data_IF_281995766629
#
_entry.id   IF_281995766629
#
_cell.length_a   1.000
_cell.length_b   1.000
_cell.length_c   1.000
_cell.angle_alpha   90.00
_cell.angle_beta   90.00
_cell.angle_gamma   90.00
#
_symmetry.space_group_name_H-M   'P 1'
#
loop_
_entity.id
_entity.type
_entity.pdbx_description
1 polymer ?
#
# COMPACT_ATOMS: atom_id res chain seq x y z
N UNK A 1 -24.22 -6.44 -11.15
CA UNK A 1 -23.54 -7.50 -11.86
C UNK A 1 -22.15 -6.98 -12.48
N UNK A 2 -21.93 -5.67 -13.12
CA UNK A 2 -20.66 -4.88 -13.60
C UNK A 2 -19.68 -4.78 -12.55
N UNK A 3 -20.20 -3.65 -11.76
CA UNK A 3 -19.16 -3.55 -10.15
C UNK A 3 -19.14 -4.59 -9.08
N UNK A 4 -19.92 -5.71 -9.06
CA UNK A 4 -19.52 -7.02 -8.52
C UNK A 4 -18.37 -7.78 -9.04
N UNK A 5 -18.09 -7.78 -11.05
CA UNK A 5 -17.33 -8.39 -11.29
C UNK A 5 -16.28 -7.82 -11.16
N UNK A 6 -15.93 -6.65 -11.74
CA UNK A 6 -14.71 -5.81 -11.27
C UNK A 6 -14.63 -5.58 -9.59
N UNK A 7 -15.18 -6.09 -8.61
CA UNK A 7 -14.20 -5.92 -7.43
C UNK A 7 -14.20 -7.66 -7.28
N UNK A 8 -14.45 -8.53 -7.85
CA UNK A 8 -13.84 -10.07 -7.90
C UNK A 8 -12.43 -9.90 -8.76
N UNK A 9 -12.19 -9.31 -9.54
CA UNK A 9 -11.31 -8.69 -10.28
C UNK A 9 -10.13 -8.22 -10.15
N UNK A 10 -10.67 -7.17 -8.91
CA UNK A 10 -9.47 -6.41 -8.18
C UNK A 10 -8.82 -7.56 -6.88
N UNK A 11 -9.94 -8.08 -6.48
CA UNK A 11 -9.60 -8.93 -5.38
C UNK A 11 -8.50 -10.01 -6.12
N UNK A 12 -8.59 -10.96 -7.10
CA UNK A 12 -8.20 -11.69 -7.69
C UNK A 12 -6.31 -11.09 -7.70
N UNK A 13 -6.16 -9.59 -8.41
CA UNK A 13 -5.19 -8.97 -8.65
C UNK A 13 -4.15 -9.01 -7.17
N UNK A 14 -4.97 -8.32 -5.91
CA UNK A 14 -4.47 -8.23 -5.06
C UNK A 14 -3.74 -10.09 -4.29
N UNK A 15 -4.40 -10.83 -4.53
CA UNK A 15 -3.87 -11.84 -4.18
C UNK A 15 -2.96 -12.55 -4.68
N UNK A 16 -3.03 -12.38 -6.27
CA UNK A 16 -1.88 -12.35 -7.11
C UNK A 16 -0.50 -11.50 -6.59
N UNK A 17 -0.74 -10.25 -6.27
CA UNK A 17 0.08 -9.49 -5.79
C UNK A 17 1.22 -9.81 -4.61
N UNK A 18 0.08 -9.97 -3.40
CA UNK A 18 0.60 -11.22 -1.95
C UNK A 18 1.62 -12.12 -2.52
N UNK A 19 1.08 -13.23 -3.63
CA UNK A 19 1.57 -14.46 -3.66
C UNK A 19 3.11 -13.76 -4.27
N UNK A 20 2.99 -13.16 -5.15
CA UNK A 20 4.53 -12.77 -6.02
C UNK A 20 5.22 -12.16 -5.32
N UNK A 21 4.82 -11.12 -3.87
CA UNK A 21 5.51 -10.34 -2.90
C UNK A 21 5.93 -11.57 -2.40
N UNK A 22 5.48 -12.52 -1.74
CA UNK A 22 5.75 -13.38 -0.81
C UNK A 22 6.89 -14.18 -1.09
N UNK A 23 7.06 -14.34 -3.10
CA UNK A 23 7.81 -14.97 -3.36
C UNK A 23 9.02 -14.45 -3.82
N UNK A 24 8.70 -13.24 -3.77
CA UNK A 24 10.15 -12.65 -3.86
C UNK A 24 10.95 -12.21 -2.91
N UNK A 25 10.33 -11.75 -1.74
CA UNK A 25 10.83 -11.96 -0.59
C UNK A 25 11.56 -13.14 -0.39
N UNK A 26 11.14 -14.87 -0.68
CA UNK A 26 11.75 -15.67 0.08
C UNK A 26 13.30 -15.54 -0.96
N UNK A 27 13.18 -15.10 -1.83
CA UNK A 27 14.03 -15.30 -2.78
C UNK A 27 15.55 -14.33 -2.27
N UNK A 28 14.57 -12.77 -2.57
CA UNK A 28 15.50 -11.81 -2.13
C UNK A 28 16.04 -11.61 -0.77
N UNK A 29 15.89 -12.13 0.26
CA UNK A 29 16.14 -11.59 1.60
C UNK A 29 17.20 -12.56 2.14
N UNK A 30 17.47 -14.02 1.60
CA UNK A 30 18.47 -14.33 1.66
C UNK A 30 19.67 -14.74 1.05
N UNK A 31 19.50 -13.71 -0.28
CA UNK A 31 20.54 -12.90 -1.14
C UNK A 31 21.17 -11.69 -0.96
N UNK A 32 20.89 -11.15 -0.32
CA UNK A 32 20.64 -9.23 0.41
C UNK A 32 21.46 -9.98 1.95
N UNK A 33 21.08 -11.06 2.66
CA UNK A 33 22.25 -11.74 3.72
C UNK A 33 23.47 -12.10 3.21
N UNK A 34 23.66 -12.40 2.00
CA UNK A 34 24.60 -13.10 1.36
C UNK A 34 26.06 -11.76 1.04
N UNK A 35 25.58 -10.76 0.51
CA UNK A 35 25.76 -9.65 -0.05
C UNK A 35 26.29 -9.06 1.07
N UNK A 36 25.40 -8.66 2.35
CA UNK A 36 25.85 -8.08 3.27
C UNK A 36 26.93 -8.38 4.01
N UNK A 37 26.89 -9.47 4.02
CA UNK A 37 28.29 -10.65 5.05
C UNK A 37 29.66 -10.62 4.22
N UNK A 38 29.62 -10.26 2.85
CA UNK A 38 30.82 -9.71 2.05
C UNK A 38 31.19 -8.41 1.67
N UNK A 39 30.03 -7.34 1.61
CA UNK A 39 30.33 -6.41 0.62
C UNK A 39 29.84 -5.03 1.78
N UNK A 40 28.82 -5.12 2.13
CA UNK A 40 28.48 -4.18 3.22
C UNK A 40 28.03 -4.79 4.65
N UNK A 41 28.76 -4.80 5.74
CA UNK A 41 28.04 -5.43 6.71
C UNK A 41 27.11 -4.46 7.30
N UNK A 42 26.44 -4.93 8.40
CA UNK A 42 25.21 -4.32 8.53
C UNK A 42 24.17 -3.79 7.77
N UNK A 43 24.11 -3.53 6.37
CA UNK A 43 23.23 -3.18 5.58
C UNK A 43 22.11 -3.78 5.74
N UNK A 44 21.00 -2.93 5.75
CA UNK A 44 19.80 -2.78 6.29
C UNK A 44 19.06 -2.80 4.25
N UNK A 45 18.51 -4.21 3.89
CA UNK A 45 17.97 -4.11 2.29
C UNK A 45 16.54 -3.23 2.83
N UNK A 46 16.59 -1.97 1.87
CA UNK A 46 15.47 -1.22 1.49
C UNK A 46 14.56 -1.78 0.19
N UNK A 47 13.54 -2.45 0.72
CA UNK A 47 12.25 -3.14 -0.54
C UNK A 47 11.32 -2.34 -1.10
N UNK A 48 10.58 -2.69 -2.13
CA UNK A 48 9.63 -1.94 -2.10
C UNK A 48 8.38 -1.96 -0.95
N UNK A 49 7.57 -0.86 -1.21
CA UNK A 49 6.32 -0.69 -0.23
C UNK A 49 5.52 -1.92 -0.04
N UNK A 50 5.05 -2.98 -1.00
CA UNK A 50 4.61 -4.21 -1.16
C UNK A 50 4.54 -4.83 -0.09
N UNK A 51 6.17 -5.23 0.33
CA UNK A 51 6.54 -5.97 1.15
C UNK A 51 5.65 -6.04 2.12
N UNK A 52 5.18 -4.78 2.61
CA UNK A 52 4.32 -4.69 4.00
C UNK A 52 3.43 -5.48 3.88
N UNK A 53 2.26 -5.79 2.77
CA UNK A 53 1.32 -5.66 1.95
C UNK A 53 0.89 -6.94 2.87
N UNK A 54 1.32 -8.27 2.76
CA UNK A 54 1.43 -9.68 3.27
C UNK A 54 1.36 -10.08 4.90
N UNK A 55 1.95 -8.50 5.64
CA UNK A 55 1.69 -8.63 7.21
C UNK A 55 0.52 -8.25 7.63
N UNK A 56 0.20 -7.57 7.18
CA UNK A 56 -1.50 -6.39 7.55
C UNK A 56 -1.99 -6.29 6.45
N UNK A 57 -2.71 -7.57 5.84
CA UNK A 57 -3.66 -7.20 4.12
C UNK A 57 -4.87 -6.16 4.68
N UNK A 58 -5.37 -6.66 5.56
CA UNK A 58 -6.43 -5.70 6.44
C UNK A 58 -6.40 -4.42 6.16
N UNK A 59 -5.27 -4.32 6.94
CA UNK A 59 -4.79 -2.56 7.06
C UNK A 59 -4.95 -1.67 5.53
N UNK A 60 -4.15 -2.35 4.58
CA UNK A 60 -3.89 -2.24 3.40
C UNK A 60 -5.50 -1.83 2.89
N UNK A 61 -5.82 -2.44 3.26
CA UNK A 61 -7.56 -2.35 2.37
C UNK A 61 -8.03 -0.72 2.90
N UNK A 62 -8.31 -1.13 4.17
CA UNK A 62 -8.76 0.12 5.13
C UNK A 62 -8.07 1.91 4.24
N UNK A 63 -6.70 1.27 5.31
CA UNK A 63 -5.72 2.69 4.44
C UNK A 63 -6.82 3.34 3.02
N UNK A 64 -6.38 2.35 2.07
CA UNK A 64 -6.85 2.63 0.41
C UNK A 64 -7.90 2.75 0.57
N UNK A 65 -8.77 2.80 1.77
CA UNK A 65 -10.43 2.95 1.31
C UNK A 65 -10.67 4.44 1.51
N UNK A 66 -9.44 4.56 3.21
CA UNK A 66 -9.59 5.82 3.71
C UNK A 66 -9.08 7.22 2.63
N UNK A 67 -7.77 6.61 1.91
CA UNK A 67 -6.87 7.37 1.42
C UNK A 67 -7.67 7.80 -0.34
N UNK A 68 -8.66 6.83 -0.76
CA UNK A 68 -9.59 7.23 -1.57
C UNK A 68 -10.63 8.04 -1.39
N UNK A 69 -11.45 7.88 -0.33
CA UNK A 69 -12.04 8.84 0.26
C UNK A 69 -11.06 10.36 0.76
N UNK A 70 -10.27 10.59 1.05
CA UNK A 70 -9.61 11.81 1.07
C UNK A 70 -9.28 12.19 -0.06
N UNK A 71 -8.50 11.60 -1.48
CA UNK A 71 -8.24 12.62 -2.48
C UNK A 71 -9.49 12.65 -3.31
N UNK A 72 -10.96 12.13 -3.11
CA UNK A 72 -12.05 12.67 -3.74
C UNK A 72 -12.75 13.58 -3.26
N UNK A 73 -12.40 13.80 -1.80
CA UNK A 73 -12.88 14.90 -0.80
C UNK A 73 -11.88 16.20 -1.39
N UNK A 74 -10.60 15.93 -1.56
CA UNK A 74 -9.81 16.90 -2.27
C UNK A 74 -9.51 17.07 -3.52
N UNK A 75 -9.90 16.04 -4.77
CA UNK A 75 -10.55 16.68 -5.97
C UNK A 75 -11.59 18.16 -5.95
N UNK A 76 -12.34 17.41 -4.99
CA UNK A 76 -13.72 18.46 -4.98
C UNK A 76 -13.62 19.73 -4.34
N UNK A 77 -12.49 19.89 -3.37
CA UNK A 77 -11.96 20.95 -2.39
C UNK A 77 -11.20 21.77 -3.00
N UNK A 78 -9.98 21.37 -3.89
CA UNK A 78 -9.51 22.10 -4.04
C UNK A 78 -9.96 23.35 -5.15
N UNK A 79 -10.35 22.92 -6.20
CA UNK A 79 -10.82 23.53 -7.41
C UNK A 79 -11.73 24.58 -6.42
N UNK A 80 -12.58 24.53 -5.01
CA UNK A 80 -13.13 26.08 -4.67
C UNK A 80 -12.20 26.81 -3.91
N UNK A 81 -10.65 26.62 -4.20
CA UNK A 81 -9.82 27.14 -3.61
C UNK A 81 -8.76 28.23 -4.18
N UNK A 82 -9.07 28.02 -5.91
CA UNK A 82 -8.39 28.40 -7.30
C UNK A 82 -7.73 27.05 -7.51
N UNK A 83 -7.27 26.02 -6.98
CA UNK A 83 -6.41 25.33 -7.02
C UNK A 83 -6.80 23.96 -7.98
N UNK A 84 -5.45 23.88 -9.26
CA UNK A 84 -5.72 23.22 -10.24
C UNK A 84 -6.93 21.68 -9.42
N UNK A 85 -7.87 20.82 -10.43
CA UNK A 85 -8.71 19.99 -9.88
C UNK A 85 -7.59 18.86 -10.14
N UNK A 86 -6.86 17.79 -9.06
CA UNK A 86 -6.18 16.69 -9.25
C UNK A 86 -7.18 15.31 -9.18
N UNK A 87 -6.98 14.26 -9.81
CA UNK A 87 -8.06 13.23 -10.47
C UNK A 87 -6.81 12.19 -9.34
N UNK A 88 -7.75 11.72 -8.64
CA UNK A 88 -7.48 10.56 -7.65
C UNK A 88 -6.74 9.29 -8.70
N UNK A 89 -5.26 8.55 -8.57
CA UNK A 89 -4.87 7.89 -9.02
C UNK A 89 -5.21 6.78 -8.15
N UNK A 90 -5.53 5.44 -8.77
CA UNK A 90 -5.80 4.38 -8.21
C UNK A 90 -4.48 3.88 -7.51
N UNK A 91 -3.50 3.94 -8.32
CA UNK A 91 -2.24 3.16 -7.81
C UNK A 91 -1.52 3.84 -6.55
N UNK A 92 -1.66 5.15 -6.81
CA UNK A 92 -1.32 6.05 -5.62
C UNK A 92 -1.81 5.97 -4.67
N UNK A 93 -3.42 5.96 -4.71
CA UNK A 93 -4.19 5.91 -3.16
C UNK A 93 -3.88 4.24 -3.05
N UNK A 94 -3.94 2.98 -3.36
CA UNK A 94 -3.50 1.79 -2.69
C UNK A 94 -2.22 1.60 -2.50
N UNK A 95 -0.73 1.50 -3.06
CA UNK A 95 0.25 2.16 -2.60
C UNK A 95 0.62 3.24 -1.82
N UNK A 96 0.41 3.90 -2.00
CA UNK A 96 0.78 5.17 -0.45
C UNK A 96 -0.18 5.12 0.41
N UNK A 97 -1.32 4.70 0.19
CA UNK A 97 -2.59 5.33 0.99
C UNK A 97 -2.46 3.43 2.10
N UNK A 98 -2.38 2.30 1.24
CA UNK A 98 -1.88 1.18 1.89
C UNK A 98 -0.89 0.90 2.88
N UNK A 99 0.25 1.36 2.39
CA UNK A 99 1.06 1.57 3.23
C UNK A 99 1.83 2.39 4.20
N UNK A 100 0.64 3.70 4.35
CA UNK A 100 0.48 4.50 5.40
C UNK A 100 -0.88 4.17 6.28
N UNK A 101 -1.40 2.57 5.82
CA UNK A 101 -2.37 2.50 6.55
C UNK A 101 -2.08 1.06 7.42
N UNK A 102 -0.91 0.45 6.84
CA UNK A 102 -0.23 -0.69 7.40
C UNK A 102 0.53 -0.23 9.03
N UNK A 103 1.08 1.04 8.63
CA UNK A 103 1.80 2.10 9.63
C UNK A 103 0.55 2.84 10.66
N UNK A 104 0.20 3.16 10.27
CA UNK A 104 -0.98 3.51 10.94
C UNK A 104 -1.54 2.70 11.81
N UNK A 105 -2.30 1.17 11.18
CA UNK A 105 -2.65 0.12 12.12
C UNK A 105 -1.45 -0.54 13.33
N UNK A 106 0.17 -0.10 12.83
CA UNK A 106 0.77 -0.89 14.02
C UNK A 106 0.26 0.68 15.18
N UNK A 107 0.45 1.47 14.64
CA UNK A 107 0.51 2.96 16.01
C UNK A 107 -0.56 3.52 17.23
N UNK A 108 -1.86 3.07 16.02
CA UNK A 108 -2.54 3.19 16.23
C UNK A 108 -3.93 2.35 15.93
N UNK A 109 -3.88 1.10 15.84
CA UNK A 109 -4.97 -0.10 15.52
C UNK A 109 -5.89 0.63 14.26
N UNK A 110 -7.18 0.22 14.42
CA UNK A 110 -8.03 0.56 12.87
C UNK A 110 -8.22 2.17 12.76
N UNK A 111 -8.54 2.56 13.83
CA UNK A 111 -8.07 4.08 13.89
C UNK A 111 -7.23 4.60 13.17
N UNK A 112 -6.00 4.28 14.01
CA UNK A 112 -4.91 5.43 12.85
C UNK A 112 -4.47 4.58 11.69
N UNK A 113 -5.27 3.54 11.15
CA UNK A 113 -5.23 2.98 9.65
C UNK A 113 -6.53 3.52 9.27
N UNK A 114 -7.47 3.86 9.34
CA UNK A 114 -8.31 5.14 8.76
C UNK A 114 -8.06 6.43 8.80
N UNK A 115 -6.89 7.02 9.75
CA UNK A 115 -6.74 8.54 9.57
C UNK A 115 -5.37 8.31 8.74
N UNK A 116 -4.56 7.66 9.21
CA UNK A 116 -2.95 7.92 8.90
C UNK A 116 -3.22 7.65 7.04
N UNK A 117 -3.88 6.44 6.57
CA UNK A 117 -4.15 6.02 5.18
C UNK A 117 -5.05 7.64 4.61
#
# INVERSE_FOLDING_TARGET
>A
MYAFMQSIQFVAGVFVLYSGVRLLLNELVPAFRGIAMRIVPDAKPALDCPVLFPYAPNAVIVGFLATTVGSIIGMLVFPMFGLAMILPGLLTNFFAGGTAGVFGNALGGRRGAMIGG
#
